data_IF_058406386600
#
_entry.id   IF_058406386600
#
_cell.length_a   1.000
_cell.length_b   1.000
_cell.length_c   1.000
_cell.angle_alpha   90.00
_cell.angle_beta   90.00
_cell.angle_gamma   90.00
#
_symmetry.space_group_name_H-M   'P 1'
#
loop_
_entity.id
_entity.type
_entity.pdbx_description
1 polymer ?
#
# COMPACT_ATOMS: atom_id res chain seq x y z
N UNK A 1 16.10 2.43 -16.05
CA UNK A 1 15.13 2.50 -15.28
C UNK A 1 14.48 1.49 -15.57
N UNK A 2 13.74 0.95 -14.53
CA UNK A 2 12.98 -0.97 -14.96
C UNK A 2 11.84 -0.67 -14.03
N UNK A 3 10.41 -0.77 -15.29
CA UNK A 3 9.65 -0.92 -14.10
C UNK A 3 9.35 -2.37 -13.96
N UNK A 4 8.99 -2.30 -12.36
CA UNK A 4 8.67 -3.94 -11.57
C UNK A 4 7.23 -3.43 -11.51
N UNK A 5 6.23 -4.51 -12.37
CA UNK A 5 4.94 -4.96 -11.48
C UNK A 5 4.64 -6.25 -11.14
N UNK A 6 4.16 -5.71 -9.88
CA UNK A 6 3.99 -7.08 -8.97
C UNK A 6 2.37 -6.76 -8.56
N UNK A 7 1.50 -8.33 -8.80
CA UNK A 7 0.27 -7.93 -8.12
C UNK A 7 0.14 -9.21 -6.87
N UNK A 8 -0.65 -8.46 -5.77
CA UNK A 8 -0.52 -9.04 -4.63
C UNK A 8 -2.60 -9.28 -4.59
N UNK A 9 -3.18 -9.90 -4.35
CA UNK A 9 -3.98 -10.44 -3.89
C UNK A 9 -4.11 -10.36 -2.23
N UNK A 10 -5.02 -9.33 -1.79
CA UNK A 10 -5.07 -10.34 -0.19
C UNK A 10 -6.49 -10.04 0.09
N UNK A 11 -6.67 -11.19 1.30
CA UNK A 11 -8.46 -11.57 1.48
C UNK A 11 -8.07 -10.46 2.86
N UNK A 12 -8.87 -9.56 3.00
CA UNK A 12 -9.15 -9.04 4.27
C UNK A 12 -10.25 -10.09 4.97
N UNK A 13 -10.01 -9.67 6.02
CA UNK A 13 -11.51 -10.12 6.71
C UNK A 13 -12.71 -9.56 6.68
N UNK A 14 -13.70 -10.27 6.52
CA UNK A 14 -15.00 -9.34 5.63
C UNK A 14 -15.53 -8.77 7.21
N UNK A 15 -16.10 -7.49 7.01
CA UNK A 15 -16.66 -6.14 7.75
C UNK A 15 -15.72 -5.09 8.26
N UNK A 16 -14.53 -4.92 7.45
CA UNK A 16 -13.81 -3.01 7.51
C UNK A 16 -14.45 -2.53 6.32
N UNK A 17 -14.26 -1.30 7.10
CA UNK A 17 -14.74 0.23 5.86
C UNK A 17 -13.28 0.92 5.33
N UNK A 18 -12.08 0.18 5.31
CA UNK A 18 -11.10 0.60 5.61
C UNK A 18 -10.52 1.31 4.36
N UNK A 19 -11.76 0.72 2.97
CA UNK A 19 -10.23 1.60 2.05
C UNK A 19 -11.58 1.52 0.80
N UNK A 20 -12.82 1.99 1.38
CA UNK A 20 -14.23 2.91 0.63
C UNK A 20 -13.91 4.17 -0.26
N UNK A 21 -12.27 4.57 0.31
CA UNK A 21 -12.26 6.02 0.57
C UNK A 21 -10.89 6.13 -0.03
N UNK A 22 -10.12 6.81 -0.56
CA UNK A 22 -8.10 6.52 -0.81
C UNK A 22 -7.70 7.81 0.00
N UNK A 23 -8.41 8.37 1.04
CA UNK A 23 -7.89 9.14 2.22
C UNK A 23 -7.83 8.57 3.76
N UNK A 24 -8.19 7.40 3.32
CA UNK A 24 -8.15 6.33 4.46
C UNK A 24 -6.86 5.26 4.14
N UNK A 25 -6.00 6.06 3.48
CA UNK A 25 -5.35 4.53 2.81
C UNK A 25 -4.24 6.00 2.70
N UNK A 26 -2.36 4.67 2.98
CA UNK A 26 -1.25 5.86 3.05
C UNK A 26 -0.22 4.41 3.02
N UNK A 27 0.99 4.96 2.35
CA UNK A 27 2.00 4.44 2.55
C UNK A 27 3.17 4.75 3.39
N UNK A 28 3.59 3.97 4.27
CA UNK A 28 4.44 3.93 5.71
C UNK A 28 5.71 3.32 5.42
N UNK A 29 6.82 4.07 5.52
CA UNK A 29 8.16 3.48 5.39
C UNK A 29 8.46 2.88 7.19
N UNK A 30 9.08 1.79 7.67
CA UNK A 30 8.51 1.45 9.19
C UNK A 30 10.56 1.84 9.44
N UNK A 31 10.89 1.78 10.71
CA UNK A 31 12.16 2.04 10.80
C UNK A 31 12.66 1.12 10.83
N UNK A 32 12.52 -0.12 10.53
CA UNK A 32 13.59 -1.69 9.77
C UNK A 32 13.31 -1.21 8.79
N UNK A 33 13.07 -0.55 7.92
CA UNK A 33 13.26 -0.42 6.17
C UNK A 33 12.44 -1.05 5.39
N UNK A 34 11.02 -1.47 6.21
CA UNK A 34 10.41 -2.21 5.62
C UNK A 34 9.00 -0.86 4.64
N UNK A 35 8.53 -1.55 3.75
CA UNK A 35 7.29 -0.85 2.94
C UNK A 35 6.11 -1.33 3.43
N UNK A 36 5.03 -0.78 3.84
CA UNK A 36 3.38 -1.17 4.37
C UNK A 36 2.50 0.07 3.79
N UNK A 37 1.11 -0.51 2.90
CA UNK A 37 0.16 0.02 3.58
C UNK A 37 -0.41 0.04 4.55
N UNK A 38 -0.69 1.40 5.17
CA UNK A 38 -1.38 1.69 6.42
C UNK A 38 -3.20 1.71 5.68
N UNK A 39 -4.15 1.56 6.99
CA UNK A 39 -5.42 2.17 6.53
C UNK A 39 -5.61 2.51 8.20
N UNK A 40 -7.05 2.96 7.34
CA UNK A 40 -7.65 4.11 8.52
C UNK A 40 -9.27 4.37 8.55
N UNK A 41 -10.06 3.61 9.10
CA UNK A 41 -11.33 3.53 9.26
C UNK A 41 -11.83 4.70 10.05
N UNK A 42 -11.05 5.68 10.61
CA UNK A 42 -11.48 7.18 11.17
C UNK A 42 -10.87 7.96 10.83
N UNK A 43 -10.48 8.28 9.33
CA UNK A 43 -10.75 9.68 8.80
C UNK A 43 -8.95 9.85 9.40
N UNK A 44 -8.44 8.91 9.24
CA UNK A 44 -6.60 9.01 9.66
C UNK A 44 -6.40 9.10 11.36
N UNK A 45 -7.68 9.27 12.58
CA UNK A 45 -6.89 9.08 13.71
C UNK A 45 -6.11 7.94 14.21
N UNK A 46 -6.68 7.21 13.78
CA UNK A 46 -5.70 6.08 13.97
C UNK A 46 -5.47 5.23 12.55
N UNK A 47 -4.18 4.29 13.17
CA UNK A 47 -3.85 3.72 11.71
C UNK A 47 -3.24 2.36 11.79
N UNK A 48 -4.40 1.28 11.69
CA UNK A 48 -4.05 -0.14 11.71
C UNK A 48 -3.08 -0.24 10.52
N UNK A 49 -2.36 -1.35 10.92
CA UNK A 49 -0.78 -1.83 10.03
C UNK A 49 -1.57 -2.41 9.24
N UNK A 50 -2.16 -2.44 7.76
CA UNK A 50 -2.13 -3.23 7.00
C UNK A 50 -1.46 -4.13 5.94
N UNK A 51 -0.76 -4.09 5.52
CA UNK A 51 0.03 -4.64 4.16
C UNK A 51 1.21 -4.30 4.07
N UNK A 52 2.34 -5.42 4.58
CA UNK A 52 3.41 -5.53 3.81
C UNK A 52 3.83 -5.18 2.10
N UNK A 53 4.46 -4.11 2.11
CA UNK A 53 4.31 -4.24 0.26
C UNK A 53 5.80 -4.73 -0.10
N UNK A 54 7.12 -4.52 1.12
CA UNK A 54 8.51 -4.95 0.64
C UNK A 54 8.61 -5.33 2.12
N UNK A 55 9.34 -6.57 2.36
CA UNK A 55 9.40 -7.55 3.22
C UNK A 55 11.39 -6.99 3.71
N UNK A 56 11.83 -6.59 2.86
CA UNK A 56 12.89 -6.82 2.68
C UNK A 56 13.48 -5.17 2.54
N UNK A 57 14.98 -4.37 3.67
CA UNK A 57 15.01 -3.62 4.12
C UNK A 57 15.41 -2.53 2.69
N UNK A 58 14.77 -1.28 2.40
CA UNK A 58 15.02 -0.85 0.92
C UNK A 58 14.79 1.29 1.43
N UNK A 59 15.49 1.81 0.41
CA UNK A 59 14.76 3.22 0.28
C UNK A 59 13.88 3.12 -0.84
N UNK A 60 12.77 3.87 -0.24
CA UNK A 60 11.41 4.03 -1.01
C UNK A 60 11.48 5.30 -1.07
N UNK A 61 10.57 6.09 -2.62
CA UNK A 61 10.57 8.01 -2.90
C UNK A 61 9.26 7.83 -3.75
N UNK A 62 8.98 8.78 -3.54
CA UNK A 62 7.53 9.63 -4.21
C UNK A 62 6.87 8.19 -4.50
N UNK A 63 6.21 7.74 -3.17
CA UNK A 63 4.39 6.99 -3.38
C UNK A 63 3.37 7.88 -3.96
N UNK A 64 2.48 7.02 -4.78
CA UNK A 64 1.53 7.22 -4.96
C UNK A 64 0.36 5.97 -4.73
N UNK A 65 -1.01 6.69 -4.62
CA UNK A 65 -1.78 5.77 -4.21
C UNK A 65 -2.97 6.52 -4.46
N UNK A 66 -4.10 5.61 -5.46
CA UNK A 66 -5.35 5.43 -5.83
C UNK A 66 -6.50 4.46 -5.57
N UNK A 67 -7.33 4.60 -5.06
CA UNK A 67 -8.33 3.08 -4.90
C UNK A 67 -9.54 3.09 -6.17
N UNK A 68 -9.92 2.21 -6.66
CA UNK A 68 -10.63 1.71 -7.76
C UNK A 68 -11.52 0.71 -7.29
N UNK A 69 -12.80 0.69 -6.95
CA UNK A 69 -13.63 -0.49 -6.06
C UNK A 69 -12.60 -0.65 -4.94
N UNK A 70 -12.52 -2.13 -5.06
CA UNK A 70 -12.04 -2.80 -4.35
C UNK A 70 -10.46 -3.11 -4.40
N UNK A 71 -10.12 -2.25 -5.65
CA UNK A 71 -8.63 -2.60 -5.56
C UNK A 71 -7.86 -1.33 -5.07
N UNK A 72 -6.48 -1.15 -4.60
CA UNK A 72 -5.68 -0.50 -4.53
C UNK A 72 -4.54 -0.37 -5.05
N UNK A 73 -4.13 0.62 -5.75
CA UNK A 73 -3.06 0.63 -7.09
C UNK A 73 -1.69 1.64 -6.28
N UNK A 74 -1.00 0.88 -5.95
CA UNK A 74 0.24 1.60 -5.39
C UNK A 74 1.48 1.58 -6.21
N UNK A 75 2.30 3.26 -6.71
CA UNK A 75 3.22 2.95 -7.10
C UNK A 75 4.27 3.43 -6.25
N UNK A 76 5.65 3.26 -6.32
CA UNK A 76 6.51 3.93 -6.05
C UNK A 76 8.27 3.79 -6.19
N UNK A 77 9.28 4.84 -6.12
CA UNK A 77 10.42 4.63 -6.66
C UNK A 77 11.01 3.98 -5.61
N UNK A 78 11.73 2.41 -5.78
CA UNK A 78 12.71 1.64 -5.25
C UNK A 78 14.03 1.93 -5.33
N UNK A 79 15.10 2.02 -4.55
CA UNK A 79 16.10 2.88 -4.58
C UNK A 79 16.68 3.51 -5.70
N UNK A 80 15.95 4.47 -6.33
CA UNK A 80 15.93 5.40 -7.18
C UNK A 80 15.99 4.77 -8.64
N UNK A 81 16.07 3.54 -8.91
CA UNK A 81 16.38 2.44 -10.01
C UNK A 81 14.96 1.88 -10.56
N UNK A 82 14.44 1.81 -9.72
CA UNK A 82 12.97 0.84 -10.34
C UNK A 82 11.73 1.71 -9.76
N UNK A 83 10.86 1.48 -10.71
CA UNK A 83 9.38 2.19 -10.54
C UNK A 83 8.96 0.81 -10.02
N UNK A 84 8.47 0.50 -8.86
CA UNK A 84 7.48 -0.39 -8.56
C UNK A 84 5.50 -0.18 -8.68
N UNK A 85 5.14 -0.93 -8.94
CA UNK A 85 3.66 -1.12 -8.75
C UNK A 85 3.00 -2.14 -8.79
N UNK A 86 2.28 -1.94 -7.43
CA UNK A 86 1.49 -3.13 -6.94
C UNK A 86 0.20 -2.58 -6.94
N UNK A 87 -0.47 -3.81 -7.08
CA UNK A 87 -2.35 -3.59 -7.38
C UNK A 87 -3.09 -4.74 -6.20
N UNK A 88 -3.19 -4.03 -5.03
CA UNK A 88 -3.71 -4.83 -3.75
C UNK A 88 -5.12 -5.32 -3.65
N UNK A 89 -6.01 -6.06 -4.44
CA UNK A 89 -7.21 -6.68 -4.36
C UNK A 89 -7.98 -6.61 -3.27
N UNK A 90 -8.71 -6.19 -2.70
CA UNK A 90 -9.38 -6.60 -1.44
C UNK A 90 -10.55 -7.46 -1.76
N UNK A 91 -11.11 -8.58 -0.94
CA UNK A 91 -12.08 -9.27 -1.43
C UNK A 91 -12.50 -9.87 -0.29
N UNK A 92 -13.81 -9.07 0.11
CA UNK A 92 -14.74 -9.62 1.37
C UNK A 92 -16.16 -10.19 1.22
#
# INVERSE_FOLDING_TARGET
MRLTTTTQQFVLPGGHDCFGNCHASTVAALPDGQLRVACSADNGEHWESGLDLEQEPGEFFYPAIIADGDTLHVTYTWNRKNIVYCALIFSG
#
